data_IF_330474259894
#
_entry.id   IF_330474259894
#
_cell.length_a   1.000
_cell.length_b   1.000
_cell.length_c   1.000
_cell.angle_alpha   90.00
_cell.angle_beta   90.00
_cell.angle_gamma   90.00
#
_symmetry.space_group_name_H-M   'P 1'
#
loop_
_entity.id
_entity.type
_entity.pdbx_description
1 polymer ?
#
# COMPACT_ATOMS: atom_id res chain seq x y z
N UNK A 1 8.12 -21.59 20.93
CA UNK A 1 7.28 -20.57 19.88
C UNK A 1 7.93 -19.77 19.95
N UNK A 2 7.18 -19.37 18.32
CA UNK A 2 8.45 -18.00 17.91
C UNK A 2 8.09 -16.47 18.60
N UNK A 3 9.10 -15.99 18.34
CA UNK A 3 9.12 -14.82 18.82
C UNK A 3 9.17 -13.72 18.23
N UNK A 4 9.97 -13.58 17.23
CA UNK A 4 10.73 -12.45 16.08
C UNK A 4 10.37 -13.07 15.12
N UNK A 5 9.55 -12.37 13.94
CA UNK A 5 9.99 -12.80 12.59
C UNK A 5 10.69 -11.97 11.64
N UNK A 6 11.04 -12.22 10.85
CA UNK A 6 11.71 -11.56 9.92
C UNK A 6 10.42 -11.49 9.10
N UNK A 7 10.13 -10.39 8.02
CA UNK A 7 8.98 -10.48 6.88
C UNK A 7 9.50 -9.87 5.97
N UNK A 8 10.02 -10.84 4.52
CA UNK A 8 10.49 -9.78 3.21
C UNK A 8 9.14 -9.05 2.81
N UNK A 9 9.71 -8.19 2.05
CA UNK A 9 8.69 -7.03 1.74
C UNK A 9 9.06 -6.75 0.24
N UNK A 10 8.80 -7.77 -0.37
CA UNK A 10 8.69 -7.69 -2.17
C UNK A 10 7.64 -6.57 -3.05
N UNK A 11 7.56 -5.85 -3.36
CA UNK A 11 7.43 -4.70 -4.17
C UNK A 11 6.13 -5.43 -5.33
N UNK A 12 6.47 -6.86 -5.29
CA UNK A 12 5.42 -7.70 -5.96
C UNK A 12 3.77 -8.02 -5.53
N UNK A 13 3.02 -8.00 -6.14
CA UNK A 13 1.57 -8.62 -5.98
C UNK A 13 1.36 -9.47 -4.55
N UNK A 14 2.19 -10.61 -4.51
CA UNK A 14 2.51 -11.43 -3.26
C UNK A 14 3.22 -11.01 -1.60
N UNK A 15 3.55 -10.20 -1.77
CA UNK A 15 4.40 -9.50 -0.71
C UNK A 15 3.66 -8.64 0.33
N UNK A 16 1.90 -8.55 -0.23
CA UNK A 16 1.60 -7.96 0.87
C UNK A 16 0.98 -8.99 1.66
N UNK A 17 0.67 -10.43 0.37
CA UNK A 17 -0.15 -11.41 1.75
C UNK A 17 0.49 -11.69 2.36
N UNK A 18 2.26 -11.83 1.87
CA UNK A 18 3.33 -11.92 3.33
C UNK A 18 3.10 -11.15 4.57
N UNK A 19 3.01 -9.90 4.27
CA UNK A 19 2.74 -8.83 5.32
C UNK A 19 1.47 -9.07 6.32
N UNK A 20 0.12 -9.55 5.33
CA UNK A 20 -0.88 -9.81 6.25
C UNK A 20 -0.73 -11.01 7.31
N UNK A 21 -0.15 -12.07 6.41
CA UNK A 21 -0.52 -13.07 7.11
C UNK A 21 1.18 -13.12 8.72
N UNK A 22 2.23 -12.90 7.83
CA UNK A 22 2.96 -12.54 8.89
C UNK A 22 2.41 -11.75 10.08
N UNK A 23 2.00 -10.65 10.01
CA UNK A 23 1.64 -9.72 11.07
C UNK A 23 0.47 -10.71 11.88
N UNK A 24 -0.86 -11.08 10.86
CA UNK A 24 -1.54 -12.09 11.98
C UNK A 24 -0.89 -12.85 12.52
N UNK A 25 -0.17 -13.86 12.36
CA UNK A 25 0.60 -15.00 12.95
C UNK A 25 1.49 -14.01 14.28
N UNK A 26 2.39 -13.33 13.97
CA UNK A 26 3.17 -12.82 15.17
C UNK A 26 1.68 -12.11 15.83
N UNK A 27 1.01 -11.53 16.12
CA UNK A 27 -0.19 -10.80 16.74
C UNK A 27 -0.67 -12.28 17.32
N UNK A 28 -0.94 -13.18 17.36
CA UNK A 28 -1.72 -14.84 17.45
C UNK A 28 -0.71 -14.70 18.32
N UNK A 29 0.62 -14.72 17.99
CA UNK A 29 1.58 -15.62 18.89
C UNK A 29 2.23 -14.60 20.34
N UNK A 30 2.37 -13.30 19.76
CA UNK A 30 2.81 -12.15 20.51
C UNK A 30 4.63 -12.07 20.03
N UNK A 31 4.75 -12.22 19.12
CA UNK A 31 6.26 -12.24 18.18
C UNK A 31 6.28 -10.57 17.53
N UNK A 32 6.97 -10.34 18.24
CA UNK A 32 7.78 -8.85 16.95
C UNK A 32 8.01 -9.37 15.56
N UNK A 33 8.38 -8.20 15.16
CA UNK A 33 8.54 -8.18 13.70
C UNK A 33 9.41 -7.49 13.31
N UNK A 34 10.76 -8.07 12.34
CA UNK A 34 11.28 -6.87 11.40
C UNK A 34 11.20 -7.03 9.52
N UNK A 35 10.89 -6.40 9.14
CA UNK A 35 10.45 -6.06 7.93
C UNK A 35 12.08 -5.90 7.00
N UNK A 36 12.08 -5.98 6.03
CA UNK A 36 13.57 -6.11 4.89
C UNK A 36 12.52 -5.61 3.53
N UNK A 37 13.11 -4.52 3.33
CA UNK A 37 13.09 -4.24 2.06
C UNK A 37 13.31 -4.19 0.80
N UNK A 38 13.03 -4.85 0.07
CA UNK A 38 13.79 -5.10 -1.39
C UNK A 38 14.05 -4.33 -2.23
N UNK A 39 15.10 -3.67 -2.55
CA UNK A 39 15.03 -2.92 -3.81
C UNK A 39 15.25 -1.86 -3.59
N UNK A 40 15.40 -0.87 -2.01
CA UNK A 40 15.90 0.37 -1.87
C UNK A 40 17.50 0.27 -2.10
N UNK A 41 17.58 0.96 -3.35
CA UNK A 41 18.91 1.57 -3.67
C UNK A 41 19.20 2.43 -2.44
N UNK A 42 20.32 2.23 -1.56
CA UNK A 42 20.98 2.94 -0.68
C UNK A 42 21.58 4.76 -1.64
N UNK A 43 20.37 5.06 -2.02
CA UNK A 43 21.05 6.35 -2.31
C UNK A 43 21.88 7.04 -1.48
N UNK A 44 23.13 7.34 -1.43
CA UNK A 44 24.27 7.99 -0.53
C UNK A 44 24.02 9.17 -1.06
N UNK A 45 23.71 9.78 -0.27
CA UNK A 45 23.78 11.11 -0.05
C UNK A 45 22.36 12.09 0.33
N UNK A 46 22.49 12.68 1.43
CA UNK A 46 21.96 13.72 1.96
C UNK A 46 20.56 13.51 3.10
N UNK A 47 21.35 13.51 4.62
CA UNK A 47 20.31 13.80 5.68
C UNK A 47 18.80 14.82 5.39
N UNK A 48 17.84 14.05 6.48
CA UNK A 48 17.09 14.62 7.02
C UNK A 48 15.60 14.37 6.35
N UNK A 49 15.27 14.00 5.05
CA UNK A 49 13.97 14.16 4.25
C UNK A 49 14.04 12.85 3.46
N UNK A 50 14.60 11.69 4.04
CA UNK A 50 14.45 10.53 2.96
C UNK A 50 12.97 9.49 3.64
N UNK A 51 11.82 9.89 3.08
CA UNK A 51 10.93 8.76 2.92
C UNK A 51 11.29 7.14 2.13
N UNK A 52 11.29 6.03 2.52
CA UNK A 52 11.20 4.90 1.84
C UNK A 52 10.15 4.95 2.11
N UNK A 53 9.65 5.07 0.71
CA UNK A 53 7.84 4.63 0.20
C UNK A 53 7.32 3.23 1.20
N UNK A 54 8.20 2.06 1.28
CA UNK A 54 7.53 0.98 2.08
C UNK A 54 8.09 1.51 3.48
N UNK A 55 8.58 1.80 4.20
CA UNK A 55 9.04 2.38 5.20
C UNK A 55 7.53 2.59 6.30
N UNK A 56 6.83 3.67 6.13
CA UNK A 56 5.76 4.32 6.47
C UNK A 56 4.14 3.06 6.29
N UNK A 57 4.70 2.13 4.86
CA UNK A 57 3.32 1.57 4.53
C UNK A 57 3.45 0.03 6.04
N UNK A 58 4.84 -0.21 5.78
CA UNK A 58 4.76 -1.21 6.46
C UNK A 58 4.78 -1.11 8.50
N UNK A 59 5.25 0.16 8.72
CA UNK A 59 5.30 0.48 9.99
C UNK A 59 3.58 0.83 10.53
N UNK A 60 3.10 1.72 9.76
CA UNK A 60 1.67 1.78 9.88
C UNK A 60 0.92 0.22 9.89
N UNK A 61 1.15 -0.21 8.74
CA UNK A 61 0.19 -2.08 8.90
C UNK A 61 0.69 -2.48 10.39
N UNK A 62 1.96 -2.65 11.08
CA UNK A 62 2.23 -3.11 12.25
C UNK A 62 1.83 -2.44 13.27
N UNK A 63 1.45 -1.12 13.40
CA UNK A 63 1.24 -0.24 14.39
C UNK A 63 -0.28 -0.19 14.43
N UNK A 64 -1.01 -0.92 13.28
CA UNK A 64 -2.23 -0.96 13.47
C UNK A 64 -2.76 -2.39 13.91
N UNK A 65 -1.71 -3.57 14.00
CA UNK A 65 -2.13 -4.69 14.32
C UNK A 65 -1.24 -4.54 16.06
N UNK A 66 -0.43 -3.48 16.43
CA UNK A 66 -0.47 -3.82 17.90
C UNK A 66 0.76 -4.01 18.00
N UNK A 67 2.00 -4.46 16.85
CA UNK A 67 2.84 -5.18 17.19
C UNK A 67 4.25 -3.99 16.99
N UNK A 68 4.64 -4.76 18.08
CA UNK A 68 6.66 -4.13 18.13
C UNK A 68 7.59 -4.35 16.57
N UNK A 69 7.66 -3.81 16.19
CA UNK A 69 8.60 -3.85 14.91
C UNK A 69 9.28 -2.90 14.59
N UNK A 70 10.41 -3.44 13.98
CA UNK A 70 11.54 -2.57 13.51
C UNK A 70 11.89 -3.02 11.69
N UNK A 71 12.40 -2.50 11.02
CA UNK A 71 12.92 -2.56 9.45
C UNK A 71 14.40 -2.46 9.45
N UNK A 72 14.66 -3.27 8.85
CA UNK A 72 16.39 -3.92 8.73
C UNK A 72 16.37 -2.96 7.62
N UNK A 73 17.96 -2.21 7.59
CA UNK A 73 18.28 -1.28 6.37
C UNK A 73 18.29 0.39 6.91
N UNK A 74 17.78 0.24 7.85
CA UNK A 74 18.14 1.86 8.38
C UNK A 74 19.37 2.32 9.32
N UNK A 75 20.16 1.61 9.26
CA UNK A 75 21.59 1.24 10.17
C UNK A 75 22.69 0.24 9.70
N UNK A 76 22.16 -0.72 8.96
CA UNK A 76 23.39 -1.82 8.42
C UNK A 76 23.49 -1.88 7.11
N UNK A 77 24.92 -1.74 6.85
CA UNK A 77 25.73 -1.09 5.94
C UNK A 77 25.39 -2.93 5.12
N UNK A 78 25.22 -3.05 4.42
CA UNK A 78 25.10 -4.36 3.53
C UNK A 78 23.43 -5.24 3.46
N UNK A 79 22.79 -4.73 3.76
CA UNK A 79 21.23 -5.40 4.30
C UNK A 79 20.20 -5.61 2.84
N UNK A 80 20.51 -4.78 1.80
CA UNK A 80 20.09 -5.40 0.53
C UNK A 80 20.39 -6.06 -0.36
N UNK A 81 22.05 -7.03 -0.24
CA UNK A 81 22.49 -7.82 -0.70
C UNK A 81 22.63 -9.21 0.31
N UNK A 82 22.37 -9.31 1.52
CA UNK A 82 22.72 -10.10 2.74
C UNK A 82 20.99 -11.07 2.24
N UNK A 83 21.72 -12.51 2.44
CA UNK A 83 20.05 -13.16 2.09
C UNK A 83 19.24 -13.00 3.72
N UNK A 84 18.14 -13.31 3.09
CA UNK A 84 17.18 -13.49 4.48
C UNK A 84 17.53 -13.96 5.72
N UNK A 85 18.43 -15.48 5.34
CA UNK A 85 19.05 -16.44 6.23
C UNK A 85 19.66 -15.65 7.01
N UNK A 86 20.51 -15.65 6.38
CA UNK A 86 21.30 -14.44 7.15
C UNK A 86 21.32 -13.65 7.86
N UNK A 87 20.80 -12.92 7.62
CA UNK A 87 19.80 -11.25 8.51
C UNK A 87 18.99 -11.75 9.28
N UNK A 88 17.99 -13.30 8.78
CA UNK A 88 17.31 -13.77 10.36
C UNK A 88 18.38 -14.26 11.12
N UNK A 89 19.60 -14.81 10.97
CA UNK A 89 20.68 -15.17 12.32
C UNK A 89 20.58 -13.74 12.69
N UNK A 90 21.52 -12.82 12.30
CA UNK A 90 22.38 -11.17 12.85
C UNK A 90 20.73 -10.98 14.11
N UNK A 91 20.05 -11.27 13.44
CA UNK A 91 18.90 -10.13 14.16
C UNK A 91 18.13 -11.09 15.27
N UNK A 92 18.74 -12.40 15.43
CA UNK A 92 17.76 -13.06 16.09
C UNK A 92 16.47 -13.25 16.21
N UNK A 93 16.03 -13.36 14.58
CA UNK A 93 14.76 -13.90 14.04
C UNK A 93 14.90 -15.62 14.18
N UNK A 94 13.57 -15.73 14.54
CA UNK A 94 13.41 -17.31 14.62
C UNK A 94 11.91 -18.09 13.83
N UNK A 95 11.85 -16.77 13.19
CA UNK A 95 11.24 -17.29 11.64
C UNK A 95 11.25 -16.08 10.61
N UNK A 96 11.27 -16.69 9.08
CA UNK A 96 11.28 -16.47 8.00
C UNK A 96 9.81 -16.30 7.45
N UNK A 97 9.13 -15.25 6.89
CA UNK A 97 7.66 -14.98 6.40
C UNK A 97 8.21 -14.65 4.92
N UNK A 98 7.57 -14.96 3.94
CA UNK A 98 7.94 -15.22 2.96
C UNK A 98 6.66 -15.36 1.81
N UNK A 99 6.29 -14.15 0.76
CA UNK A 99 5.23 -14.43 0.00
C UNK A 99 5.33 -15.89 -0.63
N UNK A 100 4.17 -16.34 -0.97
CA UNK A 100 3.94 -17.57 -2.23
C UNK A 100 4.35 -16.77 -3.38
N UNK A 101 5.07 -17.51 -4.44
CA UNK A 101 5.61 -17.22 -5.68
C UNK A 101 4.74 -17.30 -6.43
N UNK A 102 4.31 -16.26 -7.28
CA UNK A 102 3.20 -16.58 -8.49
C UNK A 102 3.71 -17.47 -9.45
N UNK A 103 2.53 -17.46 -10.39
CA UNK A 103 2.91 -19.06 -10.99
C UNK A 103 3.49 -18.94 -12.51
N UNK A 104 4.01 -17.50 -12.80
CA UNK A 104 4.47 -16.34 -13.41
C UNK A 104 6.18 -16.03 -13.30
N UNK A 105 6.53 -16.58 -11.72
CA UNK A 105 7.63 -15.83 -11.40
C UNK A 105 8.75 -16.41 -12.15
N UNK A 106 9.93 -15.74 -12.07
CA UNK A 106 11.03 -15.47 -13.01
C UNK A 106 12.11 -16.81 -12.35
N UNK A 107 12.74 -17.07 -13.38
CA UNK A 107 13.47 -18.21 -12.84
C UNK A 107 14.55 -17.90 -11.66
N UNK A 108 15.38 -16.94 -11.62
CA UNK A 108 16.36 -15.77 -10.21
C UNK A 108 15.49 -16.25 -9.32
N UNK A 109 14.02 -15.64 -9.10
CA UNK A 109 13.33 -15.50 -7.97
C UNK A 109 12.90 -17.12 -7.10
N UNK A 110 12.46 -18.13 -8.11
CA UNK A 110 12.18 -19.46 -8.14
C UNK A 110 13.81 -19.98 -7.56
N UNK A 111 15.14 -19.75 -8.04
CA UNK A 111 16.22 -19.99 -7.42
C UNK A 111 16.66 -19.23 -6.31
N UNK A 112 16.27 -17.80 -6.16
CA UNK A 112 16.33 -17.87 -4.65
C UNK A 112 15.97 -18.13 -3.94
N UNK A 113 14.70 -18.52 -4.00
CA UNK A 113 13.67 -19.14 -3.11
C UNK A 113 13.63 -20.64 -2.90
N UNK A 114 13.83 -21.41 -3.75
CA UNK A 114 15.24 -22.74 -3.40
C UNK A 114 16.52 -22.78 -2.52
N UNK A 115 17.41 -21.75 -2.61
CA UNK A 115 18.21 -21.20 -2.18
C UNK A 115 17.72 -20.99 -0.88
N UNK A 116 17.00 -20.27 -0.26
CA UNK A 116 16.73 -19.71 0.75
C UNK A 116 15.69 -21.33 1.55
N UNK A 117 15.01 -22.32 1.17
CA UNK A 117 14.66 -23.08 1.41
C UNK A 117 15.15 -23.92 1.87
N UNK A 118 16.60 -24.46 1.04
CA UNK A 118 17.37 -25.43 1.59
C UNK A 118 18.86 -25.35 2.54
N UNK A 119 19.11 -23.69 2.31
CA UNK A 119 20.05 -23.01 3.50
C UNK A 119 19.56 -22.52 4.83
N UNK A 120 18.84 -22.40 4.78
CA UNK A 120 18.11 -21.55 5.68
C UNK A 120 18.23 -22.57 7.36
N UNK A 121 19.24 -22.15 8.47
CA UNK A 121 18.93 -22.70 9.65
C UNK A 121 17.56 -22.23 10.79
N UNK A 122 16.85 -21.29 9.66
CA UNK A 122 15.78 -20.43 10.76
C UNK A 122 14.68 -20.84 9.88
N UNK A 123 13.77 -21.40 10.43
CA UNK A 123 12.45 -22.16 9.67
C UNK A 123 11.59 -21.16 8.93
N UNK A 124 11.16 -21.25 7.67
CA UNK A 124 10.97 -20.62 6.44
C UNK A 124 9.03 -20.76 6.14
N UNK A 125 8.52 -19.77 6.46
CA UNK A 125 6.67 -19.70 6.32
C UNK A 125 6.95 -18.72 4.78
N UNK A 126 6.08 -19.91 3.89
CA UNK A 126 5.97 -19.25 2.86
C UNK A 126 4.23 -18.96 3.05
N UNK A 127 3.50 -17.81 2.97
CA UNK A 127 2.79 -17.24 2.83
C UNK A 127 1.34 -17.78 1.50
N UNK A 128 0.28 -18.63 1.55
CA UNK A 128 -0.05 -19.24 0.71
C UNK A 128 -0.75 -17.72 -0.01
N UNK A 129 -0.64 -17.64 -1.21
CA UNK A 129 -1.98 -16.50 -2.07
C UNK A 129 -3.18 -17.61 -2.63
N UNK A 130 -4.21 -18.62 -2.16
CA UNK A 130 -4.95 -19.21 -2.71
C UNK A 130 -6.04 -18.02 -2.56
N UNK A 131 -6.00 -17.54 -3.56
CA UNK A 131 -7.75 -17.00 -3.55
C UNK A 131 -8.57 -17.21 -4.53
N UNK A 132 -9.78 -17.02 -4.74
CA UNK A 132 -11.17 -16.78 -5.45
C UNK A 132 -10.41 -16.04 -6.79
N UNK A 133 -10.79 -16.34 -8.08
CA UNK A 133 -9.82 -14.95 -9.07
C UNK A 133 -10.79 -14.11 -8.93
N UNK A 134 -12.04 -14.07 -8.76
CA UNK A 134 -12.93 -12.55 -8.21
C UNK A 134 -11.99 -11.82 -7.13
N UNK A 135 -12.07 -12.24 -5.98
CA UNK A 135 -10.89 -12.18 -4.75
C UNK A 135 -9.81 -11.66 -5.52
N UNK A 136 -8.95 -11.90 -6.53
CA UNK A 136 -7.40 -11.87 -6.62
C UNK A 136 -7.96 -10.20 -7.98
N UNK A 137 -8.84 -10.54 -8.29
CA UNK A 137 -9.06 -9.39 -9.14
C UNK A 137 -8.97 -7.93 -8.49
N UNK A 138 -9.90 -8.08 -7.36
CA UNK A 138 -10.30 -6.80 -6.38
C UNK A 138 -9.20 -6.32 -5.98
N UNK A 139 -8.47 -7.04 -5.52
CA UNK A 139 -7.58 -6.90 -4.91
C UNK A 139 -6.11 -6.26 -6.03
N UNK A 140 -5.71 -6.87 -6.85
CA UNK A 140 -5.26 -6.31 -7.86
C UNK A 140 -5.50 -4.82 -8.58
N UNK A 141 -6.81 -4.39 -8.62
CA UNK A 141 -7.36 -2.83 -9.54
C UNK A 141 -6.83 -2.08 -7.69
N UNK A 142 -7.14 -2.24 -6.68
CA UNK A 142 -6.51 -1.45 -5.51
C UNK A 142 -5.43 -1.57 -5.18
N UNK A 143 -4.32 -2.68 -5.25
CA UNK A 143 -3.30 -2.37 -5.20
C UNK A 143 -2.40 -1.14 -6.39
N UNK A 144 -3.34 -1.33 -8.16
CA UNK A 144 -2.26 -0.92 -8.94
C UNK A 144 -3.78 0.55 -8.42
N UNK A 145 -4.30 0.96 -7.98
CA UNK A 145 -4.71 2.42 -7.50
C UNK A 145 -3.36 2.58 -6.40
N UNK A 146 -2.97 2.16 -5.46
CA UNK A 146 -1.86 1.99 -4.40
C UNK A 146 -0.36 2.70 -5.30
N UNK A 147 -0.42 1.94 -5.50
CA UNK A 147 1.13 1.61 -7.14
C UNK A 147 0.67 3.60 -8.11
N UNK A 148 -0.03 3.50 -8.76
CA UNK A 148 -0.31 4.78 -9.36
C UNK A 148 -0.21 5.83 -7.97
N UNK A 149 -0.68 6.19 -7.11
CA UNK A 149 -0.48 6.72 -6.10
C UNK A 149 0.81 7.16 -5.75
N UNK A 150 1.74 5.95 -5.31
CA UNK A 150 3.01 6.13 -5.04
C UNK A 150 3.68 6.78 -6.08
N UNK A 151 3.78 5.70 -7.43
CA UNK A 151 4.56 6.84 -7.99
C UNK A 151 4.17 8.38 -8.59
N UNK A 152 2.50 8.77 -8.63
CA UNK A 152 2.82 10.10 -8.87
C UNK A 152 3.25 11.21 -7.35
N UNK A 153 3.11 10.50 -6.13
CA UNK A 153 3.63 11.18 -5.13
C UNK A 153 5.36 11.30 -5.19
N UNK A 154 5.80 10.17 -5.70
CA UNK A 154 7.35 10.09 -6.37
C UNK A 154 7.53 11.39 -7.09
N UNK A 155 6.68 11.23 -7.83
CA UNK A 155 7.36 11.93 -9.28
C UNK A 155 7.35 13.58 -8.56
N UNK A 156 6.53 13.96 -8.01
CA UNK A 156 5.92 15.35 -7.04
C UNK A 156 7.88 15.48 -6.00
N UNK A 157 8.01 14.78 -5.05
CA UNK A 157 8.67 14.56 -4.33
C UNK A 157 10.06 15.18 -5.24
N UNK A 158 10.33 13.92 -6.33
CA UNK A 158 11.65 14.70 -7.04
C UNK A 158 11.75 15.41 -7.76
N UNK A 159 10.68 16.33 -8.15
CA UNK A 159 10.49 17.13 -9.10
C UNK A 159 11.01 18.66 -7.71
N UNK A 160 10.56 17.87 -6.80
CA UNK A 160 11.00 19.78 -5.99
C UNK A 160 13.18 19.47 -5.12
N UNK A 161 13.39 18.38 -5.46
CA UNK A 161 15.55 17.90 -5.13
C UNK A 161 15.74 18.62 -6.11
N UNK A 162 15.43 19.45 -7.12
CA UNK A 162 16.80 20.42 -7.71
C UNK A 162 16.11 20.98 -8.96
N UNK A 163 16.75 21.69 -10.00
CA UNK A 163 16.92 22.76 -11.06
C UNK A 163 17.56 21.18 -12.35
N UNK A 164 16.32 20.58 -13.35
CA UNK A 164 17.44 19.48 -14.24
C UNK A 164 18.66 20.63 -14.74
N UNK A 165 19.64 19.86 -14.91
CA UNK A 165 21.14 20.47 -15.74
C UNK A 165 20.84 21.14 -16.77
N UNK A 166 19.54 20.42 -17.64
CA UNK A 166 18.99 21.12 -18.48
C UNK A 166 18.01 22.84 -18.50
N UNK A 167 17.33 22.64 -17.49
CA UNK A 167 16.68 24.25 -17.42
C UNK A 167 15.12 23.24 -17.79
N UNK A 168 14.94 22.12 -17.87
CA UNK A 168 13.43 21.87 -18.31
C UNK A 168 12.69 22.25 -17.55
N UNK A 169 11.32 22.11 -17.51
CA UNK A 169 10.41 23.11 -16.85
C UNK A 169 10.09 22.07 -15.52
N UNK A 170 10.09 22.37 -14.53
CA UNK A 170 9.35 21.63 -13.42
C UNK A 170 8.29 20.83 -13.92
N UNK A 171 8.16 20.01 -13.38
CA UNK A 171 6.73 18.97 -13.43
C UNK A 171 5.73 19.59 -13.14
N UNK A 172 4.73 19.60 -14.24
CA UNK A 172 3.39 20.75 -13.83
C UNK A 172 2.58 20.29 -12.36
N UNK A 173 3.10 20.96 -11.28
CA UNK A 173 2.78 20.46 -10.12
C UNK A 173 1.27 20.76 -10.04
N UNK A 174 0.77 21.88 -10.43
CA UNK A 174 -0.34 22.18 -10.44
C UNK A 174 -1.22 20.95 -11.11
N UNK A 175 -1.20 20.36 -12.12
CA UNK A 175 -1.96 18.89 -12.85
C UNK A 175 -1.73 18.03 -12.04
N UNK A 176 -0.15 17.97 -11.55
CA UNK A 176 -0.29 16.63 -10.86
C UNK A 176 -0.72 16.42 -9.49
N UNK A 177 -1.04 17.69 -8.79
CA UNK A 177 -1.81 17.54 -7.49
C UNK A 177 -3.21 17.63 -7.85
N UNK A 178 -3.92 18.34 -9.31
CA UNK A 178 -5.40 17.92 -9.67
C UNK A 178 -5.26 16.29 -9.97
N UNK A 179 -4.67 15.34 -10.57
CA UNK A 179 -4.50 14.25 -10.97
C UNK A 179 -4.47 13.22 -9.52
N UNK A 180 -3.62 13.86 -8.70
CA UNK A 180 -3.44 13.03 -7.56
C UNK A 180 -5.31 12.93 -6.46
N UNK A 181 -5.11 14.66 -6.78
CA UNK A 181 -6.99 14.89 -6.00
C UNK A 181 -8.11 14.33 -6.64
N UNK A 182 -7.83 13.80 -7.93
CA UNK A 182 -9.20 13.12 -8.57
C UNK A 182 -8.83 11.79 -8.40
N UNK A 183 -7.55 11.16 -8.08
CA UNK A 183 -7.03 9.46 -8.01
C UNK A 183 -7.68 9.28 -6.68
N UNK A 184 -7.16 10.09 -5.79
CA UNK A 184 -7.68 9.53 -4.01
C UNK A 184 -9.33 10.08 -4.41
N UNK A 185 -10.26 11.02 -4.80
CA UNK A 185 -11.39 10.80 -4.79
C UNK A 185 -12.22 9.90 -5.37
N UNK A 186 -11.53 9.63 -6.43
CA UNK A 186 -12.03 7.78 -7.35
C UNK A 186 -11.98 7.16 -6.33
N UNK A 187 -10.50 7.12 -4.79
CA UNK A 187 -10.05 5.70 -4.67
C UNK A 187 -11.56 5.31 -3.16
N UNK A 188 -11.79 6.76 -2.38
CA UNK A 188 -12.65 6.65 -1.26
C UNK A 188 -14.12 6.66 -1.58
N UNK A 189 -14.82 7.17 -2.81
CA UNK A 189 -15.69 7.50 -3.41
C UNK A 189 -16.35 6.40 -4.22
N UNK A 190 -15.69 6.06 -5.33
CA UNK A 190 -16.69 5.40 -6.31
C UNK A 190 -15.71 4.30 -7.04
N UNK A 191 -13.98 3.71 -6.58
CA UNK A 191 -13.97 2.48 -6.76
C UNK A 191 -14.04 1.37 -6.01
N UNK A 192 -13.12 0.05 -6.92
CA UNK A 192 -13.51 -0.73 -5.79
C UNK A 192 -13.03 -0.93 -4.14
N UNK A 193 -11.92 -0.23 -3.84
CA UNK A 193 -11.44 0.35 -2.53
C UNK A 193 -12.94 0.55 -1.52
N UNK A 194 -13.61 1.53 -1.97
CA UNK A 194 -14.63 1.98 -1.01
C UNK A 194 -15.82 1.36 -1.25
N UNK A 195 -15.91 0.38 -2.15
CA UNK A 195 -17.10 -0.45 -2.06
C UNK A 195 -16.73 -1.55 -0.99
N UNK A 196 -15.46 -2.36 -1.21
CA UNK A 196 -14.86 -3.19 -0.29
C UNK A 196 -15.04 -2.92 1.31
N UNK A 197 -15.01 -1.51 1.68
CA UNK A 197 -14.76 -0.84 2.68
C UNK A 197 -16.25 -0.96 3.11
N UNK A 198 -17.37 -0.77 2.29
CA UNK A 198 -18.65 -0.53 2.81
C UNK A 198 -19.25 -1.83 2.67
N UNK A 199 -18.47 -3.29 1.92
CA UNK A 199 -18.76 -4.26 2.38
C UNK A 199 -18.17 -4.95 3.63
N UNK A 200 -17.46 -4.86 3.73
CA UNK A 200 -16.46 -5.03 5.12
C UNK A 200 -17.55 -4.76 6.40
N UNK A 201 -18.17 -3.41 6.15
CA UNK A 201 -18.31 -2.67 7.45
C UNK A 201 -19.93 -3.47 7.29
N UNK A 202 -20.37 -3.74 6.32
CA UNK A 202 -21.89 -4.92 7.13
C UNK A 202 -21.07 -6.67 7.45
N UNK A 203 -19.98 -7.02 6.85
CA UNK A 203 -19.56 -8.10 7.36
C UNK A 203 -19.21 -8.13 9.09
N UNK A 204 -18.61 -7.28 9.55
CA UNK A 204 -17.25 -7.72 10.60
C UNK A 204 -17.21 -5.99 11.50
N UNK A 205 -17.79 -6.56 12.34
CA UNK A 205 -17.94 -5.61 13.63
C UNK A 205 -16.45 -5.03 13.71
N UNK A 206 -15.69 -6.19 14.03
CA UNK A 206 -14.49 -6.15 14.46
C UNK A 206 -13.36 -4.93 13.44
N UNK A 207 -13.98 -4.90 12.66
CA UNK A 207 -12.86 -3.98 11.80
C UNK A 207 -13.39 -2.79 11.36
N UNK A 208 -14.49 -2.12 12.59
CA UNK A 208 -15.04 -1.06 12.38
C UNK A 208 -14.38 0.25 13.29
N UNK A 209 -13.41 0.24 13.58
CA UNK A 209 -12.97 1.08 14.28
C UNK A 209 -11.93 1.54 13.42
N UNK A 210 -11.22 0.18 12.50
CA UNK A 210 -10.07 0.47 11.81
C UNK A 210 -10.57 1.25 10.51
N UNK A 211 -11.97 1.30 9.90
CA UNK A 211 -12.66 2.17 8.80
C UNK A 211 -13.11 3.20 9.23
N UNK A 212 -12.99 3.31 10.95
CA UNK A 212 -13.46 4.98 11.14
C UNK A 212 -12.35 5.72 11.59
N UNK A 213 -11.05 4.69 11.93
CA UNK A 213 -9.79 5.80 11.20
C UNK A 213 -9.35 5.93 9.74
N UNK A 214 -9.52 5.36 8.74
CA UNK A 214 -9.38 5.51 7.55
C UNK A 214 -10.12 6.57 7.28
N UNK A 215 -11.61 6.49 7.55
CA UNK A 215 -12.29 7.77 7.19
C UNK A 215 -11.81 9.03 7.79
N UNK A 216 -11.42 8.92 9.03
CA UNK A 216 -10.40 9.94 9.76
C UNK A 216 -8.88 10.59 8.47
N UNK A 217 -8.59 9.82 8.65
CA UNK A 217 -6.97 9.76 7.43
C UNK A 217 -7.94 10.77 6.55
N UNK A 218 -8.93 10.34 5.74
CA UNK A 218 -9.30 10.42 4.28
C UNK A 218 -9.52 12.09 4.42
N UNK A 219 -10.35 12.58 5.82
CA UNK A 219 -10.64 13.72 6.00
C UNK A 219 -9.29 14.64 6.16
N UNK A 220 -8.24 14.06 6.92
CA UNK A 220 -7.17 15.05 6.95
C UNK A 220 -6.54 15.49 5.59
N UNK A 221 -6.66 14.03 4.86
CA UNK A 221 -5.69 13.85 3.59
C UNK A 221 -6.47 15.00 2.63
N UNK A 222 -7.69 14.76 2.32
CA UNK A 222 -8.46 16.29 1.18
C UNK A 222 -8.19 17.65 1.78
N UNK A 223 -7.73 17.44 3.40
CA UNK A 223 -7.58 19.40 3.50
C UNK A 223 -6.18 19.29 3.23
N UNK A 224 -4.80 18.39 3.41
CA UNK A 224 -3.54 18.58 3.29
C UNK A 224 -3.36 18.81 1.83
N UNK A 225 -3.96 17.92 0.60
CA UNK A 225 -4.11 18.52 -0.90
C UNK A 225 -4.77 19.64 -1.05
N UNK A 226 -5.73 20.20 -0.31
CA UNK A 226 -6.30 21.69 -0.69
C UNK A 226 -4.94 22.85 -0.18
N UNK A 227 -4.31 22.29 1.10
CA UNK A 227 -3.12 23.50 1.13
C UNK A 227 -2.19 23.38 0.14
N UNK A 228 -1.51 21.59 -0.23
CA UNK A 228 -0.56 21.77 -1.01
C UNK A 228 -1.53 22.42 -2.52
N UNK A 229 -2.55 22.44 -2.71
CA UNK A 229 -2.92 23.43 -3.87
C UNK A 229 -3.14 25.02 -4.06
N UNK A 230 -3.02 25.34 -2.58
CA UNK A 230 -3.01 26.66 -2.46
C UNK A 230 -1.32 26.94 -2.51
N UNK A 231 -0.58 26.35 -1.49
CA UNK A 231 0.81 26.60 -1.96
C UNK A 231 1.42 26.55 -3.43
N UNK A 232 1.11 25.60 -4.04
CA UNK A 232 1.60 26.05 -5.36
C UNK A 232 0.95 27.04 -5.98
N UNK A 233 -0.12 27.71 -6.01
CA UNK A 233 -0.98 28.62 -6.46
C UNK A 233 0.04 30.23 -5.96
N UNK A 234 0.70 29.85 -4.83
CA UNK A 234 1.14 30.83 -4.42
C UNK A 234 2.22 31.38 -4.82
N UNK A 235 2.69 30.30 -5.50
CA UNK A 235 4.21 30.38 -5.94
C UNK A 235 5.19 28.87 -6.10
N UNK A 236 5.98 28.23 -6.75
CA UNK A 236 6.86 27.58 -6.90
C UNK A 236 8.35 27.58 -7.21
N UNK A 237 9.65 27.57 -6.85
CA UNK A 237 9.79 26.56 -5.54
C UNK A 237 9.51 27.17 -3.79
N UNK A 238 9.28 26.13 -3.31
CA UNK A 238 8.66 26.84 -2.29
C UNK A 238 8.84 25.96 -1.16
N UNK A 239 9.52 25.96 0.59
CA UNK A 239 10.17 24.78 1.22
C UNK A 239 8.96 24.71 2.16
N UNK A 240 8.03 25.51 2.09
CA UNK A 240 6.70 25.51 2.62
C UNK A 240 5.62 24.17 1.95
N UNK A 241 5.90 24.08 0.30
CA UNK A 241 5.34 23.06 -0.42
C UNK A 241 6.26 21.93 0.40
N UNK A 242 7.66 21.81 -0.21
CA UNK A 242 8.29 20.87 -0.15
C UNK A 242 7.64 20.20 1.56
N UNK A 243 7.79 20.36 2.79
CA UNK A 243 7.40 20.55 3.70
C UNK A 243 6.17 19.52 4.30
N UNK A 244 4.82 20.80 3.28
CA UNK A 244 3.29 19.67 3.11
C UNK A 244 3.73 18.96 2.80
N UNK A 245 4.34 18.62 1.34
CA UNK A 245 4.26 17.39 0.45
C UNK A 245 4.77 16.64 1.30
N UNK A 246 6.02 16.48 1.87
CA UNK A 246 6.22 15.14 2.36
C UNK A 246 5.69 14.56 3.62
N UNK A 247 5.11 15.41 4.46
CA UNK A 247 4.14 14.97 6.01
C UNK A 247 2.77 14.72 4.75
N UNK A 248 2.18 15.07 3.46
CA UNK A 248 0.91 14.55 3.04
C UNK A 248 1.54 12.87 2.29
N UNK A 249 2.31 12.78 1.69
CA UNK A 249 2.93 11.15 1.24
C UNK A 249 3.21 10.58 2.45
N UNK A 250 3.69 10.93 3.73
CA UNK A 250 3.85 10.27 4.82
C UNK A 250 2.39 9.74 5.06
N UNK A 251 1.34 10.56 5.18
CA UNK A 251 -0.10 10.59 5.68
C UNK A 251 -0.90 9.21 4.85
N UNK A 252 -0.23 9.45 3.44
CA UNK A 252 -1.27 8.52 2.36
C UNK A 252 0.16 7.25 2.19
N UNK A 253 0.52 7.11 2.46
CA UNK A 253 1.45 5.66 2.57
C UNK A 253 0.79 5.38 3.90
N UNK A 254 0.88 5.78 4.68
CA UNK A 254 0.82 5.25 6.26
C UNK A 254 -0.97 4.34 5.84
N UNK A 255 -1.85 5.36 5.66
CA UNK A 255 -2.74 4.93 5.11
C UNK A 255 -2.94 3.75 4.25
N UNK A 256 -2.34 3.51 3.06
CA UNK A 256 -2.07 2.36 2.05
C UNK A 256 -1.46 1.00 3.34
N UNK A 257 -0.63 1.53 3.74
CA UNK A 257 -0.35 0.45 4.74
C UNK A 257 -0.86 -0.12 5.49
N UNK A 258 -2.13 0.68 6.21
CA UNK A 258 -3.23 0.01 7.30
C UNK A 258 -4.30 -0.41 6.20
N UNK A 259 -4.59 0.19 5.24
CA UNK A 259 -5.46 -0.42 3.98
C UNK A 259 -5.05 -2.04 3.71
N UNK A 260 -3.45 -2.00 3.52
CA UNK A 260 -2.98 -3.72 2.92
C UNK A 260 -2.74 -4.29 3.91
N UNK A 261 -1.82 -4.12 5.39
CA UNK A 261 -1.93 -4.83 6.41
C UNK A 261 -3.13 -4.88 7.40
N UNK A 262 -4.30 -4.45 7.52
CA UNK A 262 -5.31 -4.92 8.44
C UNK A 262 -6.55 -5.17 7.53
N UNK A 263 -7.01 -4.53 6.69
CA UNK A 263 -8.48 -3.94 5.87
C UNK A 263 -8.54 -5.28 5.24
N UNK A 264 -7.70 -5.13 4.36
CA UNK A 264 -7.25 -6.64 2.91
C UNK A 264 -7.19 -7.89 3.87
N UNK A 265 -6.38 -8.17 4.73
CA UNK A 265 -6.92 -9.16 5.53
C UNK A 265 -8.01 -9.74 6.03
N UNK A 266 -8.64 -8.60 7.02
CA UNK A 266 -9.86 -8.71 7.46
C UNK A 266 -11.21 -8.79 6.45
N UNK A 267 -10.63 -7.92 5.16
CA UNK A 267 -11.90 -8.44 4.12
C UNK A 267 -11.71 -9.99 3.53
N UNK A 268 -10.34 -10.46 3.16
CA UNK A 268 -10.73 -11.97 2.93
C UNK A 268 -11.37 -12.58 3.75
N UNK A 269 -10.71 -12.63 5.07
CA UNK A 269 -11.28 -13.38 6.53
C UNK A 269 -13.19 -13.74 6.44
N UNK A 270 -13.71 -12.31 6.05
CA UNK A 270 -14.86 -12.16 6.51
C UNK A 270 -15.87 -11.98 5.38
N UNK A 271 -15.57 -11.36 3.75
CA UNK A 271 -15.93 -11.21 2.82
C UNK A 271 -16.74 -12.80 2.32
N UNK A 272 -17.36 -13.37 1.59
CA UNK A 272 -17.67 -14.43 1.12
C UNK A 272 -17.72 -14.15 -0.09
N UNK A 273 -17.54 -15.41 -1.15
CA UNK A 273 -17.46 -15.35 -2.74
C UNK A 273 -18.39 -14.58 -3.27
N UNK A 274 -19.69 -14.82 -2.64
CA UNK A 274 -20.50 -13.55 -3.18
C UNK A 274 -20.70 -12.03 -3.43
N UNK A 275 -19.81 -11.47 -2.23
CA UNK A 275 -19.30 -10.54 -1.79
C UNK A 275 -18.02 -10.24 -2.86
N UNK A 276 -17.29 -11.00 -3.21
CA UNK A 276 -16.13 -10.93 -4.06
C UNK A 276 -16.71 -10.74 -5.75
N UNK A 277 -17.66 -11.48 -6.38
CA UNK A 277 -18.12 -11.53 -7.02
C UNK A 277 -18.95 -10.03 -7.34
N UNK A 278 -19.50 -9.55 -6.64
CA UNK A 278 -20.30 -8.59 -6.37
C UNK A 278 -19.23 -7.09 -6.53
N UNK A 279 -17.78 -7.71 -5.86
CA UNK A 279 -17.33 -6.19 -6.34
C UNK A 279 -15.90 -6.14 -7.25
N UNK A 280 -15.96 -7.53 -7.73
CA UNK A 280 -15.20 -7.83 -9.21
C UNK A 280 -16.30 -7.38 -10.61
N UNK A 281 -17.53 -7.33 -10.23
CA UNK A 281 -18.37 -6.56 -11.63
C UNK A 281 -18.44 -5.35 -11.82
N UNK A 282 -18.20 -4.69 -12.87
CA UNK A 282 -18.00 -3.48 -12.97
C UNK A 282 -19.57 -2.64 -12.13
N UNK A 283 -19.34 -1.29 -11.79
CA UNK A 283 -20.28 -0.51 -11.14
C UNK A 283 -21.43 -0.74 -12.29
N UNK A 284 -22.43 -0.93 -11.68
CA UNK A 284 -23.52 -0.83 -12.66
C UNK A 284 -23.87 0.65 -13.24
N UNK A 285 -23.37 0.99 -14.33
CA UNK A 285 -23.34 2.60 -15.09
C UNK A 285 -24.74 3.21 -15.04
N UNK A 286 -24.67 3.89 -13.74
CA UNK A 286 -25.75 4.61 -13.47
C UNK A 286 -26.83 5.25 -14.39
N UNK A 287 -27.89 4.74 -14.25
CA UNK A 287 -29.77 4.52 -15.12
C UNK A 287 -28.80 5.92 -16.41
N UNK A 288 -29.07 5.46 -17.60
CA UNK A 288 -29.06 6.24 -18.56
C UNK A 288 -29.83 7.09 -18.66
N UNK A 289 -29.89 8.25 -18.27
CA UNK A 289 -31.03 9.34 -18.23
C UNK A 289 -32.20 8.58 -19.40
N UNK A 290 -33.36 8.48 -18.76
CA UNK A 290 -34.26 8.09 -20.00
C UNK A 290 -34.57 9.18 -19.75
N UNK A 291 -35.00 10.09 -21.45
CA UNK A 291 -34.87 11.30 -21.78
C UNK A 291 -36.82 11.06 -21.70
N UNK A 292 -37.36 12.56 -21.18
CA UNK A 292 -38.71 12.73 -20.87
C UNK A 292 -39.20 12.07 -22.10
N UNK A 293 -40.16 11.31 -21.88
CA UNK A 293 -40.71 11.05 -23.16
C UNK A 293 -41.73 12.23 -23.43
N UNK A 294 -41.72 12.27 -25.15
CA UNK A 294 -42.72 13.09 -25.49
C UNK A 294 -43.88 12.27 -25.12
N UNK A 295 -44.62 12.34 -24.83
CA UNK A 295 -46.40 11.71 -24.51
C UNK A 295 -47.05 13.34 -24.85
N UNK A 296 -46.94 13.97 -26.59
CA UNK A 296 -48.50 14.29 -26.48
C UNK A 296 -49.39 13.77 -26.60
N UNK A 297 -50.26 13.80 -26.53
CA UNK A 297 -51.85 13.38 -26.81
C UNK A 297 -52.36 13.83 -27.86
N UNK A 298 -52.79 13.39 -28.73
CA UNK A 298 -53.61 13.59 -30.07
C UNK A 298 -54.88 13.56 -29.74
N UNK A 299 -55.27 14.65 -29.98
CA UNK A 299 -56.65 15.34 -30.00
C UNK A 299 -57.37 14.75 -31.21
N UNK A 300 -57.67 14.20 -31.86
CA UNK A 300 -58.88 14.01 -33.16
C UNK A 300 -59.82 12.89 -33.40
#
# INVERSE_FOLDING_TARGET
MYRHLLVTVDGVPGGIDAIGHALELARAVGARVTFVLSGAVPDSRLSGARMPRHDAKVEAAARAQGLSHAIAGAGHPGAGDTSPATLAGELGCDLIGVAALPHDADAAAARQRRALLATSDVPVLVCPARHGQAEARVMARCLAAHHALGERLGALMMAGEGPDADGRPMADAPGTLASLAALQHARFGTCTEARLCAALRIRAQSAAAELDELDRQRRRDAHALGALARLAADGLPSAAFDAALAVYARGAFEQMGRMEGVIFPAARRYLVDADWNELDAPPASGASATPPGADEPDDA
#
